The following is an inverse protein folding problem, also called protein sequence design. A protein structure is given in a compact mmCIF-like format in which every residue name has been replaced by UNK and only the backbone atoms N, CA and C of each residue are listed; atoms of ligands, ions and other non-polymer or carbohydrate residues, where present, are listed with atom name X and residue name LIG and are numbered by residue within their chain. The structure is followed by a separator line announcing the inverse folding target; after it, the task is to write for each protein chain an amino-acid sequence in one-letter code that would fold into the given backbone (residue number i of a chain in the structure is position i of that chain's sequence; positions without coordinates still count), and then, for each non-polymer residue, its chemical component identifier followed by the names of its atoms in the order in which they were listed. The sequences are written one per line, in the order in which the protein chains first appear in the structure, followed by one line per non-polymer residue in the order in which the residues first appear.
data_IF_097919885963
#
_entry.id   IF_097919885963
#
_cell.length_a   1.000
_cell.length_b   1.000
_cell.length_c   1.000
_cell.angle_alpha   90.00
_cell.angle_beta   90.00
_cell.angle_gamma   90.00
#
_symmetry.space_group_name_H-M   'P 1'
#
loop_
_entity.id
_entity.type
_entity.pdbx_description
1 polymer ?
#
# COMPACT_ATOMS: atom_id res chain seq x y z
N UNK A 1 0.09 -7.95 34.01
CA UNK A 1 0.95 -6.88 33.61
C UNK A 1 1.93 -7.73 32.54
N UNK A 2 2.27 -7.45 31.37
CA UNK A 2 3.14 -8.49 30.08
C UNK A 2 4.50 -7.49 29.65
N UNK A 3 5.29 -7.96 30.03
CA UNK A 3 6.44 -7.28 29.63
C UNK A 3 6.67 -7.75 28.23
N UNK A 4 7.58 -6.86 27.28
CA UNK A 4 7.93 -6.90 26.22
C UNK A 4 9.57 -7.56 26.13
N UNK A 5 9.81 -8.66 26.10
CA UNK A 5 11.08 -9.36 26.24
C UNK A 5 11.93 -9.00 24.91
N UNK A 6 11.68 -8.73 23.59
CA UNK A 6 11.98 -9.14 22.22
C UNK A 6 11.33 -7.43 21.65
N UNK A 7 12.27 -6.89 21.01
CA UNK A 7 12.15 -6.00 20.44
C UNK A 7 11.11 -6.01 18.77
N UNK A 8 10.75 -4.98 18.42
CA UNK A 8 9.10 -4.55 17.47
C UNK A 8 7.77 -4.95 18.05
N UNK A 9 7.37 -4.26 16.58
CA UNK A 9 5.46 -4.12 17.23
C UNK A 9 5.36 -5.48 16.84
N UNK A 10 5.18 -6.09 16.01
CA UNK A 10 5.14 -7.60 15.61
C UNK A 10 5.07 -8.52 16.77
N UNK A 11 5.95 -8.40 17.87
CA UNK A 11 6.49 -9.23 18.61
C UNK A 11 5.64 -8.82 20.06
N UNK A 12 5.55 -7.52 20.59
CA UNK A 12 4.93 -7.20 21.27
C UNK A 12 3.65 -7.22 21.23
N UNK A 13 2.75 -7.10 20.02
CA UNK A 13 1.06 -7.95 19.44
C UNK A 13 1.28 -9.00 20.03
N UNK A 14 2.07 -9.89 19.41
CA UNK A 14 1.89 -11.57 19.74
C UNK A 14 1.50 -11.68 21.14
N UNK A 15 2.92 -11.16 21.63
CA UNK A 15 2.89 -11.40 23.45
C UNK A 15 1.77 -11.07 23.61
N UNK A 16 1.04 -10.36 23.60
CA UNK A 16 -0.59 -9.39 24.33
C UNK A 16 -1.46 -10.66 23.96
N UNK A 17 -1.67 -11.26 22.35
CA UNK A 17 -2.93 -11.90 22.08
C UNK A 17 -2.67 -13.51 22.42
N UNK A 18 -1.31 -13.76 22.96
CA UNK A 18 -1.21 -15.09 23.24
C UNK A 18 -1.37 -14.77 24.66
N UNK A 19 -0.89 -14.11 25.99
CA UNK A 19 -1.97 -13.75 27.00
C UNK A 19 -3.22 -13.65 27.34
N UNK A 20 -3.97 -13.07 26.17
CA UNK A 20 -5.29 -12.84 26.16
C UNK A 20 -6.16 -14.25 25.38
N UNK A 21 -5.12 -15.09 24.93
CA UNK A 21 -5.57 -16.44 24.71
C UNK A 21 -5.51 -16.94 25.82
N UNK A 22 -4.60 -17.47 26.33
CA UNK A 22 -4.09 -17.93 28.03
C UNK A 22 -5.54 -17.51 29.02
N UNK A 23 -6.02 -15.94 28.99
CA UNK A 23 -6.83 -15.87 29.79
C UNK A 23 -8.49 -16.50 29.42
N UNK A 24 -8.43 -17.01 28.06
CA UNK A 24 -10.01 -17.52 27.38
C UNK A 24 -10.67 -16.75 27.46
N UNK A 25 -10.54 -15.67 26.92
CA UNK A 25 -11.30 -14.19 26.67
C UNK A 25 -12.38 -14.73 25.40
N UNK A 26 -13.48 -14.21 25.45
CA UNK A 26 -14.57 -14.79 24.50
C UNK A 26 -14.30 -14.61 23.45
N UNK A 27 -14.84 -15.56 22.21
CA UNK A 27 -14.83 -15.68 20.90
C UNK A 27 -14.74 -13.75 20.62
N UNK A 28 -16.33 -13.65 20.83
CA UNK A 28 -17.03 -12.44 20.71
C UNK A 28 -16.28 -11.17 21.07
N UNK A 29 -15.31 -11.28 21.98
CA UNK A 29 -14.74 -10.04 22.39
C UNK A 29 -13.92 -8.88 21.82
N UNK A 30 -14.01 -8.08 21.53
CA UNK A 30 -13.59 -6.85 20.80
C UNK A 30 -12.18 -6.95 20.87
N UNK A 31 -11.15 -6.79 20.12
CA UNK A 31 -9.71 -6.16 20.14
C UNK A 31 -9.30 -5.13 19.51
N UNK A 32 -8.97 -4.35 20.11
CA UNK A 32 -8.96 -2.90 19.19
C UNK A 32 -7.20 -2.64 19.25
N UNK A 33 -6.45 -2.48 17.74
CA UNK A 33 -5.80 -2.68 17.31
C UNK A 33 -5.54 -1.35 17.28
N UNK A 34 -4.55 -0.35 17.82
CA UNK A 34 -4.16 1.56 16.96
C UNK A 34 -3.05 1.68 17.19
N UNK A 35 -2.56 1.99 16.41
CA UNK A 35 -0.70 2.96 16.72
C UNK A 35 -0.74 3.99 17.73
N UNK A 36 0.22 4.33 18.13
CA UNK A 36 0.70 5.04 19.32
C UNK A 36 1.01 6.91 18.96
N UNK A 37 0.51 7.06 17.53
CA UNK A 37 0.25 8.44 17.20
C UNK A 37 -0.73 8.23 16.39
N UNK A 38 -2.12 7.57 17.10
CA UNK A 38 -2.87 7.86 16.52
C UNK A 38 -4.00 8.59 17.86
N UNK A 39 -5.45 9.19 17.19
CA UNK A 39 -6.03 9.70 18.36
C UNK A 39 -7.32 9.82 17.47
N UNK A 40 -7.73 9.13 19.01
CA UNK A 40 -9.43 8.77 18.37
C UNK A 40 -10.37 9.92 18.56
N UNK A 41 -11.23 10.01 17.17
CA UNK A 41 -12.31 10.86 17.50
C UNK A 41 -13.43 10.85 18.24
N UNK A 42 -14.10 11.76 18.77
CA UNK A 42 -14.88 11.22 20.07
C UNK A 42 -16.12 10.05 19.62
N UNK A 43 -16.43 9.06 20.23
CA UNK A 43 -17.67 7.89 19.99
C UNK A 43 -17.31 7.69 18.87
N UNK A 44 -15.76 7.25 18.73
CA UNK A 44 -16.01 6.14 17.62
C UNK A 44 -16.03 4.77 17.65
N UNK A 45 -16.09 4.13 19.15
CA UNK A 45 -16.33 2.86 19.65
C UNK A 45 -17.40 2.54 19.55
N UNK A 46 -18.19 3.74 20.11
CA UNK A 46 -20.36 3.62 19.40
C UNK A 46 -20.27 3.22 18.31
N UNK A 47 -19.58 3.66 17.33
CA UNK A 47 -20.25 3.83 15.97
C UNK A 47 -19.19 2.48 15.38
N UNK A 48 -18.31 1.82 16.12
CA UNK A 48 -18.01 0.48 15.63
C UNK A 48 -18.49 -0.70 16.21
N UNK A 49 -18.45 -0.74 17.74
CA UNK A 49 -19.00 -1.85 18.47
C UNK A 49 -20.46 -2.47 17.83
N UNK A 50 -21.20 -1.60 17.69
CA UNK A 50 -22.61 -2.33 17.49
C UNK A 50 -22.78 -2.88 16.57
N UNK A 51 -21.94 -2.59 15.43
CA UNK A 51 -21.60 -3.15 14.13
C UNK A 51 -21.25 -5.05 14.24
N UNK A 52 -20.53 -5.28 15.23
CA UNK A 52 -20.90 -6.81 15.37
C UNK A 52 -21.58 -7.65 16.08
N UNK A 53 -22.12 -6.69 16.56
CA UNK A 53 -23.70 -7.25 17.12
C UNK A 53 -24.72 -7.65 16.25
N UNK A 54 -24.95 -6.91 15.43
CA UNK A 54 -26.04 -6.59 14.30
C UNK A 54 -25.44 -7.49 12.89
N UNK A 55 -24.22 -7.92 12.72
CA UNK A 55 -23.89 -8.50 12.33
C UNK A 55 -23.05 -9.91 12.73
N UNK A 56 -23.03 -10.94 12.88
CA UNK A 56 -22.54 -12.06 13.75
C UNK A 56 -21.42 -12.44 12.58
N UNK A 57 -21.42 -12.38 11.50
CA UNK A 57 -20.21 -12.93 10.39
C UNK A 57 -19.20 -11.53 10.39
N UNK A 58 -19.38 -10.47 11.21
CA UNK A 58 -18.53 -9.38 10.95
C UNK A 58 -17.29 -9.64 11.86
N UNK A 59 -15.86 -10.10 11.50
CA UNK A 59 -15.04 -10.16 11.97
C UNK A 59 -13.63 -9.34 12.26
N UNK A 60 -13.72 -8.00 11.33
CA UNK A 60 -13.17 -6.99 11.65
C UNK A 60 -13.23 -5.49 10.79
N UNK A 61 -13.55 -4.42 11.58
CA UNK A 61 -13.14 -3.04 10.94
C UNK A 61 -12.42 -2.28 10.56
N UNK A 62 -12.16 -1.41 9.82
CA UNK A 62 -11.40 -0.01 9.71
C UNK A 62 -11.79 1.02 9.66
N UNK A 63 -11.15 1.92 10.41
CA UNK A 63 -12.26 3.27 9.83
C UNK A 63 -11.26 4.31 9.30
N UNK A 64 -12.29 4.80 8.99
CA UNK A 64 -11.81 6.72 8.52
C UNK A 64 -10.75 6.93 9.00
N UNK A 65 -9.38 7.51 8.42
CA UNK A 65 -8.37 8.27 8.85
C UNK A 65 -7.94 9.56 8.55
N UNK A 66 -7.69 10.78 8.87
CA UNK A 66 -7.13 11.87 8.92
C UNK A 66 -5.60 11.95 9.04
N UNK A 67 -5.13 13.47 8.79
CA UNK A 67 -3.63 13.72 9.31
C UNK A 67 -3.68 14.76 9.81
N UNK A 68 -3.01 14.95 11.05
CA UNK A 68 -2.51 16.22 11.40
C UNK A 68 -0.98 15.89 11.80
N UNK A 69 -0.72 16.77 10.42
CA UNK A 69 0.77 17.07 9.95
C UNK A 69 1.54 18.35 10.64
N UNK A 70 2.43 17.51 11.39
CA UNK A 70 3.47 19.46 11.66
C UNK A 70 4.88 19.05 10.96
N UNK A 71 4.49 19.84 9.76
CA UNK A 71 6.05 20.04 8.66
C UNK A 71 5.29 21.18 8.04
N UNK A 72 6.41 20.84 6.13
CA UNK A 72 6.19 21.35 5.21
C UNK A 72 4.22 21.47 4.75
N UNK A 73 3.76 22.54 4.37
CA UNK A 73 2.37 22.08 4.19
C UNK A 73 2.48 21.75 2.83
N UNK A 74 3.46 21.60 2.07
CA UNK A 74 3.17 20.86 0.68
C UNK A 74 3.03 19.38 1.09
N UNK A 75 3.25 18.61 1.90
CA UNK A 75 3.36 17.60 2.58
C UNK A 75 2.16 16.96 3.48
N UNK A 76 1.52 18.43 4.03
CA UNK A 76 0.39 17.96 4.65
C UNK A 76 -0.66 18.05 3.64
N UNK A 77 -0.61 18.99 2.33
CA UNK A 77 -1.73 18.57 1.09
C UNK A 77 -1.64 17.34 0.55
N UNK A 78 -0.16 16.95 0.77
CA UNK A 78 -0.29 15.59 -0.35
C UNK A 78 -1.00 14.37 0.74
N UNK A 79 -0.25 14.39 1.57
CA UNK A 79 -1.39 13.55 2.79
C UNK A 79 -2.39 13.74 2.77
N UNK A 80 -3.38 14.87 2.70
CA UNK A 80 -4.68 15.38 2.83
C UNK A 80 -5.22 14.61 1.47
N UNK A 81 -4.76 14.83 0.32
CA UNK A 81 -5.16 14.29 -0.69
C UNK A 81 -4.90 12.81 -1.04
N UNK A 82 -3.81 12.23 -0.38
CA UNK A 82 -3.88 10.51 -0.62
C UNK A 82 -5.06 10.18 0.43
N UNK A 83 -5.28 10.50 1.79
CA UNK A 83 -5.85 10.15 2.14
C UNK A 83 -7.72 10.32 1.70
N UNK A 84 -7.95 11.37 1.05
CA UNK A 84 -9.15 11.51 0.25
C UNK A 84 -9.72 10.62 -0.78
N UNK A 85 -8.35 10.48 -1.38
CA UNK A 85 -8.20 8.90 -2.38
C UNK A 85 -8.33 7.62 -1.88
N UNK A 86 -7.62 7.41 -0.75
CA UNK A 86 -7.84 6.39 0.03
C UNK A 86 -9.50 6.19 0.56
N UNK A 87 -9.92 7.14 1.08
CA UNK A 87 -11.34 7.22 1.38
C UNK A 87 -12.41 6.46 0.61
N UNK A 88 -12.42 7.33 -0.37
CA UNK A 88 -13.01 6.78 -2.06
C UNK A 88 -12.80 5.11 -1.79
N UNK A 89 -11.20 4.73 -2.06
CA UNK A 89 -11.57 3.28 -2.29
C UNK A 89 -11.86 2.58 -1.48
N UNK A 90 -11.54 2.84 -0.18
CA UNK A 90 -11.89 1.68 1.01
C UNK A 90 -13.75 1.60 1.17
N UNK A 91 -14.57 3.49 0.81
CA UNK A 91 -15.59 3.06 1.02
C UNK A 91 -16.07 1.82 -0.34
N UNK A 92 -16.05 2.45 -1.55
CA UNK A 92 -15.88 1.31 -3.09
C UNK A 92 -15.78 -0.40 -2.29
N UNK A 93 -14.50 -0.61 -1.34
CA UNK A 93 -14.20 -2.13 -1.03
C UNK A 93 -15.09 -2.20 -0.08
N UNK A 94 -15.73 -1.48 1.14
CA UNK A 94 -16.49 -2.08 2.04
C UNK A 94 -17.90 -2.84 1.67
N UNK A 95 -18.37 -2.14 -0.10
CA UNK A 95 -19.74 -2.67 -0.62
C UNK A 95 -19.27 -4.32 -0.70
N UNK A 96 -18.27 -4.73 -1.35
CA UNK A 96 -18.03 -6.13 -1.41
C UNK A 96 -17.72 -6.70 -0.14
N UNK A 97 -18.37 -6.08 1.10
CA UNK A 97 -17.48 -6.85 2.12
C UNK A 97 -16.45 -7.33 2.95
N UNK A 98 -15.03 -6.65 2.06
CA UNK A 98 -14.18 -6.92 2.04
C UNK A 98 -13.34 -5.60 2.08
N UNK A 99 -12.34 -5.92 2.40
CA UNK A 99 -11.30 -4.40 2.09
C UNK A 99 -9.92 -5.00 2.21
N UNK A 100 -9.00 -3.83 1.37
CA UNK A 100 -7.61 -4.24 0.92
C UNK A 100 -6.88 -3.84 1.95
N UNK A 101 -7.33 -3.45 2.91
CA UNK A 101 -6.09 -3.20 4.24
C UNK A 101 -6.88 -3.37 5.44
N UNK A 102 -6.36 -3.15 6.93
CA UNK A 102 -7.19 -3.40 8.20
C UNK A 102 -6.11 -2.29 8.62
N UNK A 103 -6.18 -0.75 8.58
CA UNK A 103 -5.18 0.59 8.79
C UNK A 103 -4.43 0.19 10.17
N UNK A 104 -3.39 -0.03 10.66
CA UNK A 104 -2.84 -0.22 12.01
C UNK A 104 -2.93 1.33 13.15
N UNK A 105 -3.93 2.36 12.49
CA UNK A 105 -4.26 3.29 12.96
C UNK A 105 -5.59 3.49 14.07
N UNK A 106 -6.43 2.53 13.63
CA UNK A 106 -7.70 2.29 14.30
C UNK A 106 -8.21 0.77 13.62
N UNK A 107 -8.18 -0.02 14.03
CA UNK A 107 -9.24 -1.23 13.53
C UNK A 107 -9.57 -2.15 14.45
N UNK A 108 -10.87 -2.33 14.37
CA UNK A 108 -11.73 -3.31 15.74
C UNK A 108 -11.60 -4.91 14.80
N UNK A 109 -11.04 -5.90 15.88
CA UNK A 109 -11.57 -7.36 15.61
C UNK A 109 -12.04 -8.17 16.39
N UNK A 110 -12.79 -9.37 15.55
CA UNK A 110 -13.88 -10.07 16.94
C UNK A 110 -12.67 -10.84 17.33
N UNK A 111 -12.33 -11.34 18.66
CA UNK A 111 -11.26 -12.30 19.09
C UNK A 111 -11.06 -13.32 18.83
N UNK A 112 -12.08 -13.78 18.29
CA UNK A 112 -11.99 -15.59 17.44
C UNK A 112 -11.11 -15.88 16.80
N UNK A 113 -10.36 -15.06 15.62
CA UNK A 113 -9.98 -15.36 14.99
C UNK A 113 -8.16 -14.86 15.75
N UNK A 114 -7.96 -14.18 16.21
CA UNK A 114 -7.39 -13.12 16.44
C UNK A 114 -6.05 -13.81 17.75
N UNK A 115 -7.25 -14.76 18.79
CA UNK A 115 -6.65 -15.38 19.57
C UNK A 115 -6.02 -16.61 19.61
N UNK A 116 -5.87 -17.08 18.03
CA UNK A 116 -5.47 -18.41 17.67
C UNK A 116 -3.96 -18.65 17.51
N UNK A 117 -3.82 -19.52 17.63
CA UNK A 117 -1.85 -19.78 18.23
C UNK A 117 -1.45 -19.80 16.45
N UNK A 118 -2.20 -20.01 15.80
CA UNK A 118 -2.06 -19.89 13.80
C UNK A 118 -1.75 -18.65 13.65
N UNK A 119 -2.93 -17.66 13.70
CA UNK A 119 -2.60 -16.28 13.76
C UNK A 119 -1.53 -15.36 14.08
N UNK A 120 -1.03 -16.29 15.78
CA UNK A 120 -0.66 -15.29 16.52
C UNK A 120 1.37 -15.82 16.13
N UNK A 121 1.67 -17.21 15.66
CA UNK A 121 2.91 -17.51 14.77
C UNK A 121 3.08 -16.65 13.32
N UNK A 122 2.07 -16.80 13.07
CA UNK A 122 1.94 -15.91 11.64
C UNK A 122 2.59 -14.63 11.80
N UNK A 123 2.09 -13.78 12.54
CA UNK A 123 2.18 -12.61 13.11
C UNK A 123 3.88 -12.18 13.31
N UNK A 124 4.22 -12.97 14.44
CA UNK A 124 5.41 -12.93 15.11
C UNK A 124 6.47 -13.58 14.04
N UNK A 125 6.46 -14.00 13.10
CA UNK A 125 7.25 -14.69 12.02
C UNK A 125 6.85 -15.10 10.66
N UNK A 126 5.74 -13.88 10.15
CA UNK A 126 5.47 -13.47 9.21
C UNK A 126 6.89 -13.73 8.38
N UNK A 127 6.77 -14.53 7.14
CA UNK A 127 7.73 -14.76 5.84
C UNK A 127 7.12 -14.66 4.39
N UNK A 128 8.16 -14.64 3.45
CA UNK A 128 7.95 -14.42 2.33
C UNK A 128 9.16 -15.41 1.87
N UNK A 129 8.82 -16.49 0.55
CA UNK A 129 10.02 -17.07 -0.06
C UNK A 129 9.64 -16.23 -1.40
N UNK A 130 10.92 -15.43 -1.55
CA UNK A 130 11.37 -15.21 -2.53
C UNK A 130 12.04 -15.91 -3.57
N UNK A 131 12.24 -16.43 -5.08
CA UNK A 131 13.27 -16.94 -5.75
C UNK A 131 14.65 -16.13 -5.58
N UNK A 132 14.57 -14.73 -6.07
CA UNK A 132 16.10 -14.05 -5.89
C UNK A 132 16.86 -13.74 -4.62
N UNK A 133 15.80 -14.04 -3.47
CA UNK A 133 16.27 -13.49 -2.12
C UNK A 133 16.39 -14.85 -1.02
N UNK A 134 15.67 -15.57 -1.41
CA UNK A 134 15.37 -16.80 -0.36
C UNK A 134 13.78 -16.39 0.55
N UNK A 135 14.61 -17.04 1.83
CA UNK A 135 13.05 -16.52 2.93
C UNK A 135 13.64 -15.63 3.00
N UNK A 136 12.48 -14.53 3.51
CA UNK A 136 13.26 -12.96 4.59
C UNK A 136 11.72 -12.99 5.32
N UNK A 137 12.24 -12.48 6.51
CA UNK A 137 10.84 -12.06 7.47
C UNK A 137 10.47 -10.69 7.40
N UNK A 138 9.17 -10.42 7.09
CA UNK A 138 8.96 -8.67 7.29
C UNK A 138 9.45 -7.99 9.06
N UNK A 139 9.82 -7.31 8.59
CA UNK A 139 9.80 -5.93 9.45
C UNK A 139 9.03 -4.73 9.83
N UNK A 140 7.65 -4.62 8.92
CA UNK A 140 6.97 -3.94 8.81
C UNK A 140 5.53 -4.67 8.55
N UNK A 141 4.21 -3.88 8.12
CA UNK A 141 3.48 -4.41 8.26
C UNK A 141 2.23 -5.67 8.09
N UNK A 142 2.37 -5.38 9.63
CA UNK A 142 1.48 -6.33 10.80
C UNK A 142 0.45 -6.27 10.08
N UNK A 143 -0.83 -4.50 10.13
CA UNK A 143 -1.99 -4.65 9.26
C UNK A 143 -2.14 -5.33 8.25
N UNK A 144 -0.92 -5.47 7.27
CA UNK A 144 -1.79 -6.37 5.57
C UNK A 144 -1.08 -7.91 6.06
N UNK A 145 -0.41 -8.39 6.94
CA UNK A 145 -0.23 -9.83 7.41
C UNK A 145 -1.82 -10.10 8.03
N UNK A 146 -2.15 -9.48 8.75
CA UNK A 146 -3.67 -9.84 9.82
C UNK A 146 -4.68 -9.26 8.67
N UNK A 147 -4.99 -8.40 7.73
CA UNK A 147 -5.67 -8.21 6.92
C UNK A 147 -5.70 -9.52 5.61
N UNK A 148 -4.46 -10.51 5.13
CA UNK A 148 -4.26 -11.53 4.23
C UNK A 148 -4.61 -12.57 5.27
N UNK A 149 -4.58 -12.75 6.54
CA UNK A 149 -4.85 -14.16 7.16
C UNK A 149 -6.37 -13.92 7.48
N UNK A 150 -7.27 -12.85 7.65
CA UNK A 150 -8.45 -12.74 7.61
C UNK A 150 -9.30 -13.12 6.18
N UNK A 151 -8.79 -12.87 5.21
CA UNK A 151 -9.22 -13.38 3.82
C UNK A 151 -8.71 -14.85 4.14
N UNK A 152 -7.92 -15.21 4.49
CA UNK A 152 -7.91 -17.25 4.36
C UNK A 152 -8.70 -17.79 5.19
N UNK A 153 -9.57 -16.85 6.12
CA UNK A 153 -10.82 -17.66 7.03
C UNK A 153 -11.84 -16.80 6.40
N UNK A 154 -12.00 -16.39 5.53
CA UNK A 154 -13.18 -16.06 4.65
C UNK A 154 -13.91 -15.07 5.59
N UNK A 155 -12.81 -13.88 6.50
CA UNK A 155 -13.79 -13.16 7.15
C UNK A 155 -14.41 -12.19 6.64
N UNK A 156 -15.34 -11.83 7.19
CA UNK A 156 -16.20 -10.31 6.66
C UNK A 156 -15.83 -9.35 7.03
N UNK A 157 -15.04 -8.23 6.56
CA UNK A 157 -14.65 -7.11 6.85
C UNK A 157 -14.71 -5.80 6.54
N UNK A 158 -14.87 -4.81 6.91
CA UNK A 158 -16.14 -3.74 6.59
C UNK A 158 -15.12 -2.52 6.84
N UNK A 159 -15.34 -1.26 6.04
CA UNK A 159 -14.66 0.27 6.60
C UNK A 159 -16.19 1.04 6.78
N UNK A 160 -15.48 1.71 8.52
CA UNK A 160 -16.89 2.75 8.41
C UNK A 160 -16.19 3.99 8.41
N UNK A 161 -16.84 4.64 7.57
CA UNK A 161 -16.44 6.11 6.88
C UNK A 161 -16.96 6.93 7.67
N UNK A 162 -17.80 6.81 9.29
CA UNK A 162 -18.15 7.99 10.22
C UNK A 162 -17.61 8.09 11.40
N UNK A 163 -16.76 6.60 11.49
CA UNK A 163 -16.00 6.54 12.83
C UNK A 163 -14.09 7.22 12.24
N UNK A 164 -14.15 8.33 12.81
CA UNK A 164 -12.64 9.01 12.57
C UNK A 164 -11.44 8.67 13.21
N UNK A 165 -10.26 8.83 12.93
CA UNK A 165 -9.22 8.48 13.94
C UNK A 165 -8.09 9.46 12.86
N UNK A 166 -7.68 9.98 13.89
CA UNK A 166 -6.55 11.21 13.19
C UNK A 166 -5.00 10.58 13.61
N UNK A 167 -4.17 10.85 12.64
CA UNK A 167 -2.58 10.18 13.06
C UNK A 167 -1.76 11.24 13.13
N UNK A 168 -0.98 11.40 13.92
CA UNK A 168 -0.53 12.43 14.46
C UNK A 168 1.04 12.25 13.31
N UNK A 169 1.47 12.74 12.30
CA UNK A 169 2.54 12.69 11.44
C UNK A 169 3.63 13.90 11.34
N UNK A 170 4.90 13.96 12.40
CA UNK A 170 5.59 15.09 12.92
C UNK A 170 6.99 14.94 11.80
N UNK A 171 7.13 15.68 10.74
CA UNK A 171 8.24 15.74 9.67
C UNK A 171 9.23 16.62 10.21
N UNK A 172 10.71 15.56 10.79
CA UNK A 172 11.62 16.28 11.07
C UNK A 172 12.32 15.87 9.82
N UNK A 173 13.31 16.80 9.06
CA UNK A 173 13.88 17.23 8.22
C UNK A 173 13.18 17.64 6.51
N UNK A 174 13.99 16.63 6.31
CA UNK A 174 13.52 16.60 4.29
C UNK A 174 12.22 16.33 4.02
N UNK A 175 11.32 16.57 4.03
CA UNK A 175 9.83 16.39 3.22
C UNK A 175 9.88 15.43 2.27
N UNK A 176 10.40 15.47 1.49
CA UNK A 176 10.94 14.72 0.23
C UNK A 176 11.36 13.17 0.27
N UNK A 177 12.36 13.09 1.56
CA UNK A 177 13.28 11.89 2.09
C UNK A 177 12.01 11.38 2.44
N UNK A 178 11.05 11.82 3.56
CA UNK A 178 9.99 11.28 4.39
C UNK A 178 8.83 10.52 3.62
N UNK A 179 8.51 11.31 2.28
CA UNK A 179 8.05 10.80 1.16
C UNK A 179 8.06 9.71 0.35
N UNK A 180 9.06 9.40 -0.03
CA UNK A 180 10.19 8.54 -0.41
C UNK A 180 10.28 6.93 0.54
N UNK A 181 10.78 7.39 1.96
CA UNK A 181 10.74 6.29 2.63
C UNK A 181 9.26 5.54 2.78
N UNK A 182 7.85 6.56 2.89
CA UNK A 182 6.97 6.04 3.09
C UNK A 182 6.26 5.34 2.04
N UNK A 183 6.66 5.91 0.45
CA UNK A 183 6.27 5.10 -0.53
C UNK A 183 7.03 4.02 -0.62
N UNK A 184 8.57 3.57 -0.64
CA UNK A 184 8.85 2.23 -0.64
C UNK A 184 8.49 1.47 0.18
N UNK A 185 8.09 1.79 1.72
CA UNK A 185 7.37 1.10 2.25
C UNK A 185 6.31 0.82 2.62
N UNK A 186 5.09 1.35 1.72
CA UNK A 186 3.78 1.06 1.47
C UNK A 186 3.95 0.36 0.30
N UNK A 187 4.43 0.60 -0.64
CA UNK A 187 4.39 -0.06 -1.84
C UNK A 187 4.98 -1.54 -1.48
N UNK A 188 6.31 -1.72 -0.73
CA UNK A 188 6.86 -3.23 -0.30
C UNK A 188 5.82 -3.57 0.38
N UNK A 189 4.91 -3.23 1.29
CA UNK A 189 3.94 -3.80 1.86
C UNK A 189 2.55 -4.66 0.83
N UNK A 190 2.55 -3.67 0.06
CA UNK A 190 1.66 -3.90 -0.92
C UNK A 190 1.76 -5.11 -1.39
N UNK A 191 3.15 -4.63 -2.44
CA UNK A 191 3.36 -5.86 -3.27
C UNK A 191 3.65 -7.36 -2.41
N UNK A 192 4.15 -7.17 -1.01
CA UNK A 192 4.31 -8.80 -0.57
C UNK A 192 3.48 -9.26 0.11
N UNK A 193 2.14 -9.11 0.26
CA UNK A 193 1.00 -9.17 0.76
C UNK A 193 0.15 -10.21 -0.30
N UNK A 194 0.15 -8.45 -1.50
CA UNK A 194 -0.38 -8.78 -2.69
C UNK A 194 -0.13 -9.91 -3.29
N UNK A 195 0.81 -10.57 -3.84
CA UNK A 195 1.58 -11.71 -4.50
C UNK A 195 0.53 -12.64 -3.40
N UNK A 196 0.64 -12.97 -2.22
CA UNK A 196 0.32 -14.12 -1.57
C UNK A 196 -1.51 -13.81 -1.40
N UNK A 197 -2.22 -12.60 -2.11
CA UNK A 197 -3.72 -12.46 -1.73
C UNK A 197 -4.17 -12.95 -3.18
N UNK A 198 -3.49 -12.78 -4.08
CA UNK A 198 -3.58 -13.14 -5.37
C UNK A 198 -3.82 -14.79 -5.65
N UNK A 199 -2.91 -15.05 -5.16
CA UNK A 199 -2.47 -17.12 -5.45
C UNK A 199 -3.72 -17.16 -4.43
N UNK A 200 -4.69 -16.87 -3.54
CA UNK A 200 -6.06 -17.59 -3.01
C UNK A 200 -6.93 -17.71 -4.06
N UNK A 201 -6.67 -16.32 -5.12
CA UNK A 201 -7.96 -16.98 -6.25
C UNK A 201 -8.87 -15.91 -5.70
N UNK A 202 -10.15 -15.34 -6.90
CA UNK A 202 -11.18 -14.43 -6.58
C UNK A 202 -12.18 -15.29 -6.02
N UNK A 203 -12.17 -16.21 -5.76
CA UNK A 203 -13.48 -17.06 -4.85
C UNK A 203 -13.12 -16.99 -3.50
N UNK A 204 -11.93 -16.93 -2.87
CA UNK A 204 -11.82 -17.03 -1.94
C UNK A 204 -11.70 -15.18 -1.28
N UNK A 205 -11.05 -14.37 -2.02
CA UNK A 205 -11.28 -12.82 -1.54
C UNK A 205 -12.19 -12.38 -1.71
N UNK A 206 -13.27 -12.34 -2.78
CA UNK A 206 -14.19 -11.86 -3.55
C UNK A 206 -13.73 -11.18 -4.86
N UNK A 207 -14.30 -11.65 -5.56
CA UNK A 207 -13.87 -10.81 -7.22
C UNK A 207 -13.58 -9.65 -7.19
N UNK A 208 -14.09 -8.73 -6.87
CA UNK A 208 -13.90 -7.24 -6.61
C UNK A 208 -12.23 -7.19 -5.88
N UNK A 209 -12.21 -7.07 -4.80
CA UNK A 209 -11.50 -7.01 -4.15
C UNK A 209 -9.94 -7.79 -4.92
N UNK A 210 -10.10 -8.71 -5.49
CA UNK A 210 -9.29 -9.55 -6.01
C UNK A 210 -8.38 -9.05 -7.16
N UNK A 211 -9.68 -8.14 -7.77
CA UNK A 211 -9.26 -7.17 -8.76
C UNK A 211 -8.13 -6.19 -8.36
N UNK A 212 -9.29 -5.29 -7.66
CA UNK A 212 -8.37 -4.31 -6.87
C UNK A 212 -6.52 -4.83 -6.58
N UNK A 213 -6.81 -5.59 -5.99
CA UNK A 213 -5.11 -6.69 -6.26
C UNK A 213 -4.25 -6.72 -7.47
N UNK A 214 -5.24 -6.97 -8.00
CA UNK A 214 -4.58 -7.01 -9.85
C UNK A 214 -4.22 -5.74 -10.06
N UNK A 215 -5.14 -5.09 -10.34
CA UNK A 215 -4.95 -3.43 -10.58
C UNK A 215 -4.01 -3.01 -10.12
N UNK A 216 -3.55 -3.08 -8.79
CA UNK A 216 -2.67 -2.22 -8.26
C UNK A 216 -1.17 -2.74 -8.75
N UNK A 217 -0.87 -4.16 -9.53
CA UNK A 217 0.11 -4.99 -10.29
C UNK A 217 0.71 -3.93 -11.76
N UNK A 218 -1.28 -4.29 -12.74
CA UNK A 218 -1.15 -3.24 -13.57
C UNK A 218 -0.84 -2.12 -13.65
N UNK A 219 -1.42 -1.32 -13.01
CA UNK A 219 -1.25 -0.06 -12.93
C UNK A 219 0.29 0.58 -12.65
N UNK A 220 0.90 -0.14 -11.66
CA UNK A 220 2.53 0.38 -11.55
C UNK A 220 3.22 0.49 -12.78
N UNK A 221 2.52 -0.10 -14.16
CA UNK A 221 3.66 0.01 -15.56
C UNK A 221 2.35 0.72 -16.47
N UNK A 222 1.06 1.07 -16.07
CA UNK A 222 0.19 1.80 -17.54
C UNK A 222 0.10 3.07 -17.00
N UNK A 223 0.93 3.56 -15.82
CA UNK A 223 1.35 4.75 -15.41
C UNK A 223 1.72 5.26 -15.93
N UNK A 224 3.43 4.47 -16.69
CA UNK A 224 4.55 4.47 -17.24
C UNK A 224 4.22 4.94 -18.50
N UNK A 225 3.22 4.21 -19.39
CA UNK A 225 2.96 4.32 -20.61
C UNK A 225 2.50 5.82 -21.14
N UNK A 226 1.79 6.87 -20.45
CA UNK A 226 1.77 8.07 -20.77
C UNK A 226 3.05 9.09 -21.09
N UNK A 227 4.04 8.80 -20.31
CA UNK A 227 4.83 9.56 -20.05
C UNK A 227 6.09 9.27 -21.01
N UNK A 228 6.10 7.63 -21.46
CA UNK A 228 7.09 7.24 -21.95
C UNK A 228 6.91 7.71 -23.81
N UNK A 229 5.19 7.44 -24.12
CA UNK A 229 4.73 8.20 -24.97
C UNK A 229 4.70 9.58 -25.32
N UNK A 230 4.67 10.38 -24.17
CA UNK A 230 5.08 11.89 -24.89
C UNK A 230 6.34 12.04 -25.14
N UNK A 231 7.24 11.65 -23.96
CA UNK A 231 8.74 11.99 -24.43
C UNK A 231 9.22 11.18 -25.69
N UNK A 232 8.72 10.16 -25.97
CA UNK A 232 9.10 9.52 -27.33
C UNK A 232 8.51 10.54 -28.83
N UNK A 233 7.18 10.91 -28.74
CA UNK A 233 6.68 11.71 -29.78
C UNK A 233 7.47 12.88 -29.84
N UNK A 234 7.58 13.42 -28.74
CA UNK A 234 8.27 14.66 -28.85
C UNK A 234 9.88 14.78 -28.87
N UNK A 235 10.34 13.70 -29.13
CA UNK A 235 12.04 13.53 -29.91
C UNK A 235 11.86 13.12 -31.13
N UNK A 236 10.62 12.18 -30.95
CA UNK A 236 10.93 11.42 -33.00
C UNK A 236 10.06 12.26 -33.80
N UNK A 237 9.35 13.26 -33.57
CA UNK A 237 8.29 13.51 -34.22
C UNK A 237 8.40 15.06 -34.19
N UNK A 238 7.33 15.54 -33.10
CA UNK A 238 7.55 16.94 -32.99
C UNK A 238 7.68 17.42 -31.72
N UNK A 239 8.64 18.25 -31.52
CA UNK A 239 8.48 19.09 -30.08
C UNK A 239 7.24 19.51 -29.34
N UNK A 240 6.43 20.26 -29.86
CA UNK A 240 4.80 20.22 -29.54
C UNK A 240 4.15 19.36 -28.93
N UNK A 241 4.26 18.48 -29.25
CA UNK A 241 3.73 17.36 -28.54
C UNK A 241 3.77 17.59 -27.06
N UNK A 242 4.50 17.66 -26.19
CA UNK A 242 4.68 17.66 -25.22
C UNK A 242 3.80 18.91 -24.28
N UNK A 243 3.54 19.70 -25.09
CA UNK A 243 2.62 20.57 -24.80
C UNK A 243 1.06 20.09 -24.59
N UNK A 244 0.56 19.32 -25.64
CA UNK A 244 -0.68 18.45 -25.66
C UNK A 244 -0.86 17.37 -24.08
N UNK A 245 0.42 16.90 -24.30
CA UNK A 245 0.38 16.57 -23.26
C UNK A 245 0.20 16.68 -21.49
N UNK A 246 1.33 17.89 -21.40
CA UNK A 246 0.86 19.00 -20.96
C UNK A 246 -0.55 19.30 -20.27
N UNK A 247 -1.38 19.89 -21.23
CA UNK A 247 -2.80 20.22 -21.03
C UNK A 247 -3.77 18.88 -21.17
N UNK A 248 -3.19 17.74 -21.43
CA UNK A 248 -4.23 16.65 -20.93
C UNK A 248 -3.57 16.20 -19.83
N UNK A 249 -2.64 16.08 -19.16
CA UNK A 249 -2.35 15.95 -17.59
C UNK A 249 -3.52 17.01 -16.35
N UNK A 250 -3.41 18.13 -17.35
CA UNK A 250 -4.13 19.44 -16.42
C UNK A 250 -5.72 18.92 -16.51
N UNK A 251 -6.47 18.82 -17.18
CA UNK A 251 -7.54 18.38 -17.58
C UNK A 251 -7.99 17.09 -16.86
N UNK A 252 -6.98 16.08 -16.83
CA UNK A 252 -7.34 14.92 -16.33
C UNK A 252 -7.37 14.96 -14.99
N UNK A 253 -6.23 15.55 -14.30
CA UNK A 253 -6.04 15.93 -12.75
C UNK A 253 -6.74 16.59 -12.23
N UNK A 254 -7.16 17.59 -13.09
CA UNK A 254 -8.52 18.65 -12.50
C UNK A 254 -9.55 17.73 -12.49
N UNK A 255 -9.62 16.94 -13.12
CA UNK A 255 -10.89 16.41 -13.22
C UNK A 255 -11.53 15.24 -11.96
N UNK A 256 -10.02 14.85 -11.57
CA UNK A 256 -9.92 13.77 -10.80
C UNK A 256 -9.85 14.31 -8.74
N UNK A 257 -9.29 15.84 -9.03
CA UNK A 257 -9.38 17.12 -8.41
C UNK A 257 -10.82 17.13 -8.08
N UNK A 258 -11.63 17.39 -8.94
CA UNK A 258 -12.93 17.73 -8.62
C UNK A 258 -13.75 16.73 -7.84
N UNK A 259 -13.58 15.59 -8.23
CA UNK A 259 -14.23 14.26 -7.63
C UNK A 259 -13.26 14.32 -6.20
N UNK A 260 -12.14 14.09 -5.44
CA UNK A 260 -11.91 14.36 -4.26
C UNK A 260 -12.05 15.38 -3.33
N UNK A 261 -12.66 16.54 -4.00
CA UNK A 261 -12.80 18.02 -3.39
C UNK A 261 -13.88 17.18 -2.09
N UNK A 262 -15.15 16.36 -2.73
CA UNK A 262 -15.94 16.07 -2.21
C UNK A 262 -15.35 15.33 -0.73
N UNK A 263 -14.63 14.37 -0.46
CA UNK A 263 -13.70 13.99 0.42
C UNK A 263 -12.56 14.92 0.97
N UNK A 264 -12.90 16.30 0.87
CA UNK A 264 -11.84 17.24 1.71
C UNK A 264 -12.57 18.21 1.89
N UNK A 265 -12.29 18.84 3.04
CA UNK A 265 -12.86 19.89 4.10
C UNK A 265 -12.65 21.05 3.18
N UNK A 266 -11.36 21.19 2.22
CA UNK A 266 -11.21 22.38 2.00
C UNK A 266 -10.41 22.27 0.29
N UNK A 267 -10.53 23.26 -0.54
CA UNK A 267 -10.10 23.42 -2.10
C UNK A 267 -8.85 23.24 -1.76
N UNK A 268 -7.91 23.01 -2.70
CA UNK A 268 -6.73 22.65 -2.81
C UNK A 268 -6.30 22.52 -4.79
N UNK A 269 -5.87 23.86 -5.05
CA UNK A 269 -5.84 23.90 -6.06
C UNK A 269 -4.25 23.22 -6.45
N UNK A 270 -3.37 22.98 -5.75
CA UNK A 270 -2.32 22.29 -6.13
C UNK A 270 -2.29 20.37 -6.28
N UNK A 271 -3.54 20.30 -5.59
CA UNK A 271 -3.98 18.41 -6.30
C UNK A 271 -3.79 18.04 -7.25
N UNK A 272 -4.22 18.90 -8.24
CA UNK A 272 -3.69 18.24 -9.94
C UNK A 272 -2.58 17.86 -10.40
N UNK A 273 -1.49 18.48 -9.39
CA UNK A 273 0.08 18.26 -10.00
C UNK A 273 0.50 17.63 -9.02
N UNK A 274 0.21 17.41 -7.77
CA UNK A 274 0.64 16.45 -6.61
C UNK A 274 -0.38 15.14 -7.22
N UNK A 275 -1.12 15.30 -7.43
CA UNK A 275 -1.88 14.07 -8.26
C UNK A 275 -0.87 13.19 -9.34
N UNK A 276 -0.39 14.16 -10.43
CA UNK A 276 0.32 13.43 -11.50
C UNK A 276 1.77 13.14 -10.48
N UNK A 277 2.67 13.85 -10.10
CA UNK A 277 3.51 13.46 -9.57
C UNK A 277 3.59 12.58 -8.85
N UNK A 278 2.57 12.33 -7.85
CA UNK A 278 2.35 11.12 -6.91
C UNK A 278 1.99 9.96 -7.46
N UNK A 279 1.37 9.77 -8.80
CA UNK A 279 1.32 9.03 -9.89
C UNK A 279 2.58 8.44 -10.24
N UNK A 280 3.12 9.14 -10.97
CA UNK A 280 4.67 9.10 -11.52
C UNK A 280 5.54 8.43 -10.48
N UNK A 281 5.92 9.47 -9.47
CA UNK A 281 7.01 8.49 -8.38
C UNK A 281 6.57 6.89 -7.42
N UNK A 282 5.08 7.07 -7.54
CA UNK A 282 4.33 5.87 -7.09
C UNK A 282 4.57 4.34 -7.33
N UNK A 283 4.17 5.08 -9.06
CA UNK A 283 4.64 3.95 -9.86
C UNK A 283 5.87 3.48 -10.17
N UNK A 284 6.90 4.44 -10.59
CA UNK A 284 8.56 4.18 -10.47
C UNK A 284 8.50 3.47 -9.17
N UNK A 285 8.79 3.83 -7.94
CA UNK A 285 8.97 3.05 -6.74
C UNK A 285 8.26 1.28 -6.55
N UNK A 286 7.10 1.26 -7.10
CA UNK A 286 6.60 -0.22 -6.91
C UNK A 286 7.41 -0.98 -7.97
N UNK A 287 7.61 -0.13 -9.32
CA UNK A 287 8.48 -1.12 -10.07
C UNK A 287 10.04 -1.37 -9.63
N UNK A 288 10.27 -0.06 -8.96
CA UNK A 288 11.61 -0.57 -8.15
C UNK A 288 11.95 -1.77 -7.19
N UNK A 289 10.57 -1.01 -6.10
CA UNK A 289 10.51 -2.47 -5.17
C UNK A 289 10.27 -3.69 -5.79
N UNK A 290 9.24 -3.82 -6.86
CA UNK A 290 9.04 -5.45 -7.58
C UNK A 290 10.06 -6.64 -7.38
N UNK A 291 11.45 -5.68 -7.68
CA UNK A 291 12.99 -6.67 -7.70
C UNK A 291 13.50 -7.11 -6.64
N UNK A 292 13.06 -5.90 -5.58
CA UNK A 292 13.97 -5.65 -4.42
C UNK A 292 12.87 -5.96 -2.93
N UNK A 293 12.10 -6.84 -2.94
CA UNK A 293 11.29 -6.96 -1.74
C UNK A 293 11.45 -7.53 -0.25
N UNK A 294 12.53 -7.71 -0.55
CA UNK A 294 13.33 -8.40 0.52
C UNK A 294 13.87 -6.75 1.71
N UNK A 295 14.14 -6.02 0.41
CA UNK A 295 14.76 -4.58 1.15
C UNK A 295 13.70 -4.07 2.20
N UNK A 296 14.20 -4.31 3.16
CA UNK A 296 13.29 -3.45 4.29
C UNK A 296 13.93 -2.29 4.95
N UNK A 297 13.41 -1.03 5.54
CA UNK A 297 14.02 -0.29 6.07
C UNK A 297 12.76 0.51 7.15
N UNK A 298 13.17 0.61 8.27
CA UNK A 298 12.38 1.61 9.14
C UNK A 298 12.63 2.43 10.27
N UNK A 299 13.19 3.27 9.53
CA UNK A 299 13.71 4.42 10.01
C UNK A 299 13.56 5.08 11.15
N UNK A 300 12.40 4.81 12.05
CA UNK A 300 11.56 5.06 13.01
C UNK A 300 12.26 4.28 14.03
N UNK A 301 12.39 4.74 15.51
CA UNK A 301 12.47 3.73 16.70
C UNK A 301 13.40 2.84 16.52
N UNK A 302 14.88 3.09 16.07
CA UNK A 302 15.94 2.00 16.05
C UNK A 302 16.54 1.43 14.79
N UNK A 303 16.33 2.05 14.07
CA UNK A 303 16.49 2.20 12.45
C UNK A 303 16.91 0.41 12.05
N UNK A 304 15.60 -0.16 11.76
CA UNK A 304 15.73 -1.73 11.55
C UNK A 304 16.10 -1.98 9.92
N UNK A 305 16.84 -2.96 9.41
CA UNK A 305 16.60 -2.55 7.70
C UNK A 305 16.92 -4.34 8.11
N UNK A 306 16.76 -5.17 6.85
CA UNK A 306 16.63 -6.12 6.05
C UNK A 306 17.23 -6.25 4.94
N UNK A 307 18.06 -7.03 4.57
CA UNK A 307 18.30 -7.93 3.14
C UNK A 307 19.80 -7.18 2.50
N UNK A 308 19.94 -5.98 3.39
CA UNK A 308 21.08 -4.99 3.17
C UNK A 308 22.94 -6.14 3.40
N UNK A 309 22.78 -7.26 3.64
CA UNK A 309 24.06 -7.80 3.38
C UNK A 309 25.09 -7.53 2.67
N UNK A 310 26.45 -7.23 3.08
CA UNK A 310 27.68 -7.08 2.04
C UNK A 310 28.29 -8.40 1.27
N UNK A 311 27.72 -9.34 1.70
CA UNK A 311 28.12 -10.46 0.82
C UNK A 311 28.44 -10.20 -0.59
N UNK A 312 29.35 -11.10 -0.98
CA UNK A 312 29.56 -11.12 -2.52
C UNK A 312 28.25 -11.62 -3.31
N UNK A 313 27.58 -12.34 -2.31
CA UNK A 313 26.20 -13.44 -2.76
C UNK A 313 25.30 -12.47 -2.96
N UNK A 314 24.80 -11.42 -2.23
CA UNK A 314 24.20 -9.97 -2.18
C UNK A 314 24.20 -8.98 -2.82
N UNK A 315 25.65 -9.06 -3.33
CA UNK A 315 25.62 -7.82 -3.82
C UNK A 315 25.55 -8.43 -5.59
N UNK A 316 25.77 -9.67 -5.97
CA UNK A 316 25.44 -10.67 -7.23
C UNK A 316 23.54 -10.36 -7.33
N UNK A 317 22.64 -10.31 -6.36
CA UNK A 317 21.52 -10.18 -5.75
C UNK A 317 21.20 -9.03 -6.31
N UNK A 318 21.86 -7.75 -5.94
CA UNK A 318 21.68 -6.68 -5.93
C UNK A 318 21.50 -6.22 -7.22
N UNK A 319 22.00 -6.47 -8.35
CA UNK A 319 22.60 -6.57 -9.62
C UNK A 319 22.01 -7.18 -10.56
N UNK A 320 21.89 -8.75 -10.22
CA UNK A 320 20.55 -9.23 -10.99
C UNK A 320 19.09 -8.26 -10.76
N UNK A 321 18.97 -7.51 -9.10
CA UNK A 321 17.31 -7.23 -9.20
C UNK A 321 17.29 -5.65 -9.88
N UNK A 322 18.80 -5.57 -10.28
CA UNK A 322 18.94 -3.88 -11.01
C UNK A 322 19.01 -4.28 -12.49
N UNK A 323 19.45 -5.65 -13.01
CA UNK A 323 19.27 -6.23 -13.98
C UNK A 323 17.86 -6.23 -14.72
N UNK A 324 16.69 -7.11 -13.86
CA UNK A 324 15.99 -7.61 -14.37
C UNK A 324 14.74 -6.40 -14.09
N UNK A 325 14.89 -4.94 -13.19
CA UNK A 325 14.05 -4.33 -13.84
C UNK A 325 14.64 -3.05 -14.76
N UNK A 326 15.54 -3.68 -14.97
CA UNK A 326 16.10 -2.55 -16.21
C UNK A 326 15.45 -3.36 -17.37
N UNK A 327 15.37 -4.68 -17.60
CA UNK A 327 15.20 -5.53 -18.83
C UNK A 327 13.51 -4.71 -18.64
N UNK A 328 12.89 -5.06 -17.45
CA UNK A 328 10.91 -5.39 -17.94
C UNK A 328 10.73 -3.57 -17.82
N UNK A 329 11.60 -2.49 -18.12
CA UNK A 329 11.40 -1.24 -17.94
C UNK A 329 11.60 -0.97 -19.83
N UNK A 330 12.77 -1.41 -19.95
CA UNK A 330 13.47 -1.47 -21.73
C UNK A 330 12.38 -1.94 -22.19
N UNK A 331 11.77 -3.55 -21.55
CA UNK A 331 10.80 -4.14 -22.94
C UNK A 331 9.56 -3.50 -22.30
N UNK A 332 9.22 -2.51 -21.52
CA UNK A 332 7.90 -1.37 -21.69
C UNK A 332 7.83 -0.59 -22.42
N UNK A 333 9.17 -0.14 -22.52
CA UNK A 333 9.67 1.43 -23.73
C UNK A 333 9.59 0.81 -24.87
N UNK A 334 10.37 -0.39 -25.10
CA UNK A 334 9.90 -0.80 -26.76
C UNK A 334 8.56 -1.21 -27.32
N UNK A 335 7.77 -2.21 -25.96
CA UNK A 335 6.64 -2.40 -26.52
C UNK A 335 5.77 -1.11 -26.35
N UNK A 336 5.32 -0.17 -25.77
CA UNK A 336 5.19 1.04 -26.23
C UNK A 336 4.79 1.90 -27.77
N UNK A 337 6.60 1.70 -27.51
CA UNK A 337 6.98 2.58 -29.43
C UNK A 337 6.46 1.84 -30.10
N UNK A 338 6.88 0.33 -30.18
CA UNK A 338 6.16 -0.17 -31.23
C UNK A 338 4.66 -0.06 -31.19
N UNK A 339 4.32 -0.55 -30.02
CA UNK A 339 2.38 -0.67 -30.29
C UNK A 339 1.73 1.01 -30.67
N UNK A 340 2.79 2.20 -30.66
CA UNK A 340 2.17 3.35 -30.25
C UNK A 340 2.86 3.90 -31.83
N UNK A 341 3.30 2.75 -32.80
CA UNK A 341 4.20 2.69 -34.25
C UNK A 341 4.81 4.21 -34.28
N UNK A 342 5.32 4.63 -33.09
CA UNK A 342 6.72 5.78 -33.08
C UNK A 342 8.03 5.11 -33.42
N UNK A 343 7.89 3.52 -33.58
CA UNK A 343 9.07 2.48 -33.98
C UNK A 343 8.63 1.86 -34.80
N UNK A 344 9.06 1.86 -35.98
CA UNK A 344 8.90 0.98 -36.76
C UNK A 344 9.27 -0.34 -37.45
N UNK A 345 8.85 -1.79 -37.37
CA UNK A 345 10.04 -2.45 -37.44
C UNK A 345 10.83 -2.49 -38.99
N UNK A 346 12.46 -2.32 -38.82
CA UNK A 346 13.28 -2.91 -39.94
C UNK A 346 12.28 -3.11 -40.85
N UNK A 347 12.39 -2.62 -42.18
CA UNK A 347 11.81 -3.18 -43.08
C UNK A 347 12.81 -4.61 -44.07
N UNK A 348 12.26 -5.75 -43.79
CA UNK A 348 12.79 -7.33 -44.37
C UNK A 348 13.35 -6.92 -45.90
N UNK A 349 12.73 -6.20 -46.75
CA UNK A 349 13.60 -5.93 -47.82
C UNK A 349 14.69 -5.01 -48.32
N UNK A 350 15.36 -4.82 -46.97
CA UNK A 350 16.42 -3.68 -47.21
C UNK A 350 17.53 -4.98 -47.12
N UNK A 351 17.40 -6.11 -47.08
CA UNK A 351 18.43 -7.26 -47.57
C UNK A 351 18.04 -7.89 -48.31
N UNK A 352 16.92 -8.55 -48.89
CA UNK A 352 16.59 -8.94 -50.35
C UNK A 352 16.72 -8.25 -51.82
#
# INVERSE_FOLDING_TARGET
MIRQNISGKRMAIGLVLRAMSRRGIHQDDLIVFMDGDAVLAPGILRKCCPLFENDPKLQAITTDEEVICYGPKWIQSWLTMRFAQRRIAKQSHSMANKVLTLTGRMSVFRANHLTRHKFIRMLEADHLHHWLWGTFRFLSGDDKSTWYYMLTQDAKMLYVPDALVYTIEEIEGSGIERMTQNFRRWSGNMLRNGTRALKLGPNKIGFFIWWCVMDQRIAMWTMLVSPIVAIAATLLHDPYYIVSYFIWIAISRMALSLFLFRYSNSIHIEWPFILYFNQLLNAAVKVYCLARLSKQRWTNRGNQSSGSGDSFADQMKNFMAAYITTVWVVTLVMTVLFYTGLVGFPELGYWL
#
